data_IF_216016140756
#
_entry.id   IF_216016140756
#
_cell.length_a   1.000
_cell.length_b   1.000
_cell.length_c   1.000
_cell.angle_alpha   90.00
_cell.angle_beta   90.00
_cell.angle_gamma   90.00
#
_symmetry.space_group_name_H-M   'P 1'
#
loop_
_entity.id
_entity.type
_entity.pdbx_description
1 polymer ?
#
# COMPACT_ATOMS: atom_id res chain seq x y z
N UNK A 1 -14.73 -23.45 6.79
CA UNK A 1 -14.21 -23.61 5.16
C UNK A 1 -13.37 -24.82 4.31
N UNK A 2 -12.11 -25.21 4.88
CA UNK A 2 -12.02 -26.59 4.73
C UNK A 2 -13.25 -27.45 4.33
N UNK A 3 -14.29 -27.84 5.29
CA UNK A 3 -15.31 -28.69 5.64
C UNK A 3 -15.68 -28.55 4.29
N UNK A 4 -15.91 -27.61 3.59
CA UNK A 4 -16.44 -27.54 2.44
C UNK A 4 -16.17 -27.43 0.98
N UNK A 5 -14.86 -27.99 1.00
CA UNK A 5 -13.67 -28.73 -0.21
C UNK A 5 -13.91 -30.50 -0.39
N UNK A 6 -14.44 -30.55 -1.74
CA UNK A 6 -14.35 -31.90 -1.56
C UNK A 6 -13.35 -32.86 -0.84
N UNK A 7 -13.36 -33.87 -0.40
CA UNK A 7 -12.23 -34.77 0.71
C UNK A 7 -11.44 -35.43 -0.14
N UNK A 8 -11.07 -35.20 -1.01
CA UNK A 8 -9.63 -35.57 -1.99
C UNK A 8 -9.33 -34.56 -2.75
N UNK A 9 -9.61 -33.49 -2.61
CA UNK A 9 -8.81 -32.51 -2.62
C UNK A 9 -7.39 -32.17 -2.25
N UNK A 10 -6.19 -32.00 -2.77
CA UNK A 10 -4.52 -32.08 -2.32
C UNK A 10 -4.33 -30.56 -1.79
N UNK A 11 -5.30 -29.44 -3.14
CA UNK A 11 -4.72 -28.28 -3.37
C UNK A 11 -6.15 -27.61 -3.17
N UNK A 12 -6.38 -26.42 -2.56
CA UNK A 12 -7.31 -25.44 -2.38
C UNK A 12 -6.76 -23.65 -2.89
N UNK A 13 -7.61 -23.91 -4.01
CA UNK A 13 -8.04 -22.59 -4.53
C UNK A 13 -8.47 -21.19 -3.67
N UNK A 14 -7.99 -20.12 -3.39
CA UNK A 14 -8.92 -19.13 -3.00
C UNK A 14 -8.55 -17.76 -4.04
N UNK A 15 -10.08 -17.33 -4.47
CA UNK A 15 -10.23 -16.77 -5.15
C UNK A 15 -11.40 -15.77 -5.09
N UNK A 16 -10.90 -14.40 -5.14
CA UNK A 16 -11.98 -13.34 -4.67
C UNK A 16 -13.41 -13.37 -5.95
N UNK A 17 -14.38 -13.20 -5.52
CA UNK A 17 -16.05 -13.14 -6.15
C UNK A 17 -15.82 -12.07 -7.18
N UNK A 18 -14.89 -11.50 -7.28
CA UNK A 18 -15.00 -9.94 -8.60
C UNK A 18 -13.90 -10.71 -9.56
N UNK A 19 -13.27 -11.92 -9.75
CA UNK A 19 -12.29 -12.14 -10.74
C UNK A 19 -12.47 -13.40 -11.23
N UNK A 20 -11.96 -12.81 -12.76
CA UNK A 20 -12.40 -13.67 -13.79
C UNK A 20 -11.15 -14.48 -14.11
N UNK A 21 -11.14 -15.67 -13.94
CA UNK A 21 -10.17 -17.19 -14.18
C UNK A 21 -9.51 -17.44 -15.41
N UNK A 22 -8.49 -17.41 -15.90
CA UNK A 22 -8.26 -18.12 -17.11
C UNK A 22 -8.09 -20.25 -17.13
N UNK A 23 -9.25 -20.35 -17.45
CA UNK A 23 -9.31 -22.20 -17.44
C UNK A 23 -7.72 -22.87 -17.62
N UNK A 24 -6.82 -22.45 -18.00
CA UNK A 24 -5.48 -22.62 -17.50
C UNK A 24 -4.60 -22.47 -16.54
N UNK A 25 -5.10 -22.12 -15.48
CA UNK A 25 -3.94 -21.07 -14.17
C UNK A 25 -3.82 -22.58 -13.37
N UNK A 26 -4.82 -23.78 -13.23
CA UNK A 26 -4.86 -24.51 -12.63
C UNK A 26 -3.50 -26.00 -13.11
N UNK A 27 -3.93 -26.10 -14.32
CA UNK A 27 -3.20 -27.19 -15.22
C UNK A 27 -1.53 -26.64 -15.60
N UNK A 28 -1.68 -25.15 -15.23
CA UNK A 28 -0.28 -24.70 -15.21
C UNK A 28 0.53 -24.63 -13.82
N UNK A 29 -0.45 -24.26 -12.48
CA UNK A 29 0.12 -23.99 -11.45
C UNK A 29 0.22 -24.89 -10.47
N UNK A 30 -0.84 -25.77 -10.51
CA UNK A 30 -0.79 -27.46 -10.17
C UNK A 30 0.53 -28.26 -10.04
N UNK A 31 1.07 -28.14 -10.71
CA UNK A 31 2.31 -29.21 -11.18
C UNK A 31 3.41 -28.67 -10.30
N UNK A 32 3.43 -27.50 -9.45
CA UNK A 32 4.61 -26.96 -8.69
C UNK A 32 4.65 -27.41 -7.50
N UNK A 33 3.30 -27.89 -7.00
CA UNK A 33 3.31 -28.76 -5.80
C UNK A 33 3.93 -30.26 -5.57
N UNK A 34 4.16 -30.61 -6.59
CA UNK A 34 5.54 -31.63 -6.84
C UNK A 34 5.74 -31.98 -5.98
N UNK A 35 6.92 -30.69 -5.67
CA UNK A 35 7.73 -30.09 -4.73
C UNK A 35 7.02 -30.04 -3.59
N UNK A 36 7.53 -31.15 -2.37
CA UNK A 36 6.57 -31.07 -1.56
C UNK A 36 6.68 -30.06 0.15
N UNK A 37 7.83 -29.41 -0.49
CA UNK A 37 8.39 -27.92 0.40
C UNK A 37 7.55 -26.81 -0.13
N UNK A 38 6.55 -27.03 -1.24
CA UNK A 38 6.19 -25.67 -1.96
C UNK A 38 4.39 -25.81 -1.22
N UNK A 39 4.01 -24.85 -0.38
CA UNK A 39 3.26 -24.21 0.10
C UNK A 39 1.97 -24.04 -0.36
N UNK A 40 2.39 -22.78 -0.68
CA UNK A 40 1.55 -21.61 -1.28
C UNK A 40 2.42 -21.65 -3.06
N UNK A 41 1.96 -21.61 -4.27
CA UNK A 41 1.80 -20.62 -5.23
C UNK A 41 0.75 -19.55 -4.99
N UNK A 42 1.57 -18.25 -5.35
CA UNK A 42 0.36 -17.45 -5.70
C UNK A 42 0.85 -16.48 -7.42
N UNK A 43 -0.18 -15.96 -8.06
CA UNK A 43 0.37 -15.37 -8.99
C UNK A 43 -0.68 -13.58 -8.63
N UNK A 44 -0.27 -13.20 -9.50
CA UNK A 44 -0.62 -11.49 -9.48
C UNK A 44 -2.23 -10.56 -9.40
N UNK A 45 -2.48 -10.17 -8.75
CA UNK A 45 -3.84 -9.13 -8.98
C UNK A 45 -3.72 -8.67 -10.17
N UNK A 46 -4.68 -8.91 -11.21
CA UNK A 46 -4.37 -8.08 -12.64
C UNK A 46 -6.11 -7.53 -12.83
N UNK A 47 -5.96 -7.04 -13.38
CA UNK A 47 -7.63 -5.84 -13.11
C UNK A 47 -8.18 -5.82 -14.61
N UNK A 48 -9.22 -5.84 -15.05
CA UNK A 48 -9.89 -5.52 -16.40
C UNK A 48 -10.10 -4.42 -16.38
N UNK A 49 -10.52 -3.36 -15.61
CA UNK A 49 -11.06 -2.26 -15.60
C UNK A 49 -10.41 -1.18 -15.41
N UNK A 50 -9.03 -1.10 -15.43
CA UNK A 50 -7.75 0.23 -15.18
C UNK A 50 -7.97 0.95 -16.44
N UNK A 51 -8.62 0.86 -17.33
CA UNK A 51 -8.48 1.50 -18.61
C UNK A 51 -10.27 2.26 -18.43
N UNK A 52 -11.26 1.89 -18.13
CA UNK A 52 -12.44 2.43 -17.91
C UNK A 52 -12.74 4.43 -17.10
N UNK A 53 -11.49 4.53 -16.17
CA UNK A 53 -11.87 6.38 -15.73
C UNK A 53 -9.82 6.32 -15.80
N UNK A 54 -9.27 7.39 -15.73
CA UNK A 54 -8.49 8.06 -15.02
C UNK A 54 -7.73 7.84 -13.72
N UNK A 55 -8.76 7.51 -12.94
CA UNK A 55 -8.98 6.97 -11.42
C UNK A 55 -8.32 5.51 -11.45
N UNK A 56 -8.98 4.90 -12.23
CA UNK A 56 -8.96 3.72 -11.98
C UNK A 56 -7.28 2.84 -13.08
N UNK A 57 -7.09 3.56 -14.03
CA UNK A 57 -5.78 3.64 -14.42
C UNK A 57 -4.86 4.24 -13.50
N UNK A 58 -4.97 5.24 -12.99
CA UNK A 58 -3.71 5.33 -11.56
C UNK A 58 -3.84 4.53 -10.98
N UNK A 59 -4.72 3.51 -10.18
CA UNK A 59 -4.88 2.53 -9.26
C UNK A 59 -4.33 1.31 -9.93
N UNK A 60 -4.76 1.01 -11.22
CA UNK A 60 -4.04 -0.19 -11.58
C UNK A 60 -2.43 0.49 -11.84
N UNK A 61 -1.86 1.25 -12.67
CA UNK A 61 -0.54 1.75 -12.64
C UNK A 61 0.11 1.19 -11.02
N UNK A 62 -0.37 2.16 -10.07
CA UNK A 62 0.23 1.54 -8.54
C UNK A 62 0.60 0.17 -8.22
N UNK A 63 -0.50 -0.60 -8.52
CA UNK A 63 -0.61 -1.98 -8.06
C UNK A 63 0.37 -2.63 -8.99
N UNK A 64 0.52 -2.85 -10.33
CA UNK A 64 1.43 -3.30 -11.30
C UNK A 64 2.82 -2.98 -10.61
N UNK A 65 3.27 -1.84 -10.08
CA UNK A 65 4.75 -1.91 -9.68
C UNK A 65 5.20 -3.03 -8.95
N UNK A 66 4.26 -3.46 -7.36
CA UNK A 66 4.30 -4.55 -6.72
C UNK A 66 4.16 -5.43 -7.41
N UNK A 67 3.25 -5.80 -8.43
CA UNK A 67 3.29 -7.13 -8.65
C UNK A 67 4.18 -7.62 -9.79
N UNK A 68 4.87 -6.87 -10.58
CA UNK A 68 5.80 -6.98 -11.07
C UNK A 68 7.41 -6.82 -11.31
N UNK A 69 7.47 -6.34 -9.76
CA UNK A 69 8.46 -5.81 -9.71
C UNK A 69 8.88 -6.52 -8.04
N UNK A 70 7.77 -6.23 -7.04
CA UNK A 70 8.32 -6.38 -5.84
C UNK A 70 7.94 -8.14 -5.08
N UNK A 71 6.98 -8.52 -6.13
CA UNK A 71 6.87 -9.97 -5.80
C UNK A 71 7.73 -10.77 -6.57
N UNK A 72 8.08 -10.29 -7.68
CA UNK A 72 9.44 -11.19 -8.42
C UNK A 72 10.95 -11.14 -8.05
N UNK A 73 11.06 -9.58 -7.23
CA UNK A 73 12.38 -9.81 -6.34
C UNK A 73 11.86 -11.04 -4.83
N UNK A 74 10.95 -10.88 -4.10
CA UNK A 74 10.41 -11.87 -3.61
C UNK A 74 10.67 -13.17 -3.71
N UNK A 75 10.06 -13.40 -4.70
CA UNK A 75 10.40 -14.78 -5.41
C UNK A 75 11.74 -15.50 -5.72
N UNK A 76 12.50 -14.45 -6.07
CA UNK A 76 14.24 -14.76 -6.06
C UNK A 76 15.15 -14.79 -4.60
N UNK A 77 13.96 -15.22 -3.80
CA UNK A 77 14.37 -15.09 -1.99
C UNK A 77 13.12 -16.16 -1.17
N UNK A 78 12.43 -16.86 -1.95
CA UNK A 78 11.17 -17.68 -1.42
C UNK A 78 10.70 -16.50 -0.63
N UNK A 79 10.56 -15.42 -0.26
CA UNK A 79 9.86 -14.52 0.24
C UNK A 79 8.38 -13.64 0.29
N UNK A 80 7.68 -14.36 -0.90
CA UNK A 80 6.42 -14.16 -0.99
C UNK A 80 5.58 -14.01 -0.14
N UNK A 81 4.49 -12.58 -0.30
CA UNK A 81 3.28 -12.13 0.50
C UNK A 81 2.36 -12.55 -0.46
N UNK A 82 1.58 -13.91 0.52
CA UNK A 82 0.18 -14.26 -0.08
C UNK A 82 -0.58 -13.23 -0.05
N UNK A 83 -1.91 -12.72 -0.69
CA UNK A 83 -2.49 -11.62 -1.11
C UNK A 83 -3.69 -11.65 -1.36
N UNK A 84 -4.21 -12.93 -0.70
CA UNK A 84 -5.87 -13.49 -0.41
C UNK A 84 -6.57 -14.18 -1.52
N UNK A 85 -6.32 -13.55 -2.88
CA UNK A 85 -6.74 -14.31 -3.99
C UNK A 85 -5.79 -14.65 -4.66
N UNK A 86 -5.90 -15.42 -5.94
CA UNK A 86 -5.34 -15.92 -7.02
C UNK A 86 -4.35 -16.39 -6.33
N UNK A 87 -4.76 -17.77 -5.40
CA UNK A 87 -3.57 -17.97 -4.71
C UNK A 87 -4.06 -19.91 -4.45
N UNK A 88 -3.17 -20.66 -4.54
CA UNK A 88 -2.87 -21.75 -4.56
C UNK A 88 -2.40 -22.12 -3.43
N UNK A 89 -2.90 -23.28 -2.30
CA UNK A 89 -2.48 -23.58 -0.95
C UNK A 89 -2.41 -25.11 -0.83
N UNK A 90 -1.32 -25.78 -0.37
CA UNK A 90 -1.64 -27.06 0.00
C UNK A 90 -2.23 -27.39 1.12
N UNK A 91 -3.16 -28.63 1.00
CA UNK A 91 -4.45 -28.55 2.05
C UNK A 91 -3.67 -28.83 3.09
N UNK A 92 -2.79 -29.83 3.33
CA UNK A 92 -2.47 -30.99 4.78
C UNK A 92 -1.65 -29.14 5.41
N UNK A 93 -1.40 -27.85 4.77
CA UNK A 93 -0.76 -26.53 5.50
C UNK A 93 -1.51 -26.02 5.84
N UNK A 94 -2.87 -26.09 4.98
CA UNK A 94 -3.99 -25.04 5.56
C UNK A 94 -4.70 -25.92 6.94
N UNK A 95 -4.63 -27.12 6.59
CA UNK A 95 -5.20 -27.74 7.63
C UNK A 95 -4.60 -27.68 9.00
N UNK A 96 -3.06 -27.78 9.12
CA UNK A 96 -2.11 -27.91 10.09
C UNK A 96 -2.10 -26.15 10.62
N UNK A 97 -1.90 -25.74 9.50
CA UNK A 97 -1.93 -23.87 10.09
C UNK A 97 -2.94 -23.16 10.44
N UNK A 98 -4.43 -23.38 9.60
CA UNK A 98 -5.18 -22.52 9.82
C UNK A 98 -5.11 -21.12 9.35
N UNK A 99 -6.25 -20.23 8.89
CA UNK A 99 -6.36 -18.84 9.15
C UNK A 99 -6.01 -17.74 9.81
N UNK A 100 -5.35 -17.04 10.32
CA UNK A 100 -5.52 -16.24 11.48
C UNK A 100 -6.64 -15.43 11.59
N UNK A 101 -7.96 -16.09 12.99
CA UNK A 101 -8.47 -15.07 12.77
C UNK A 101 -8.69 -13.61 13.47
N UNK A 102 -7.05 -13.64 14.30
CA UNK A 102 -7.05 -12.20 15.07
C UNK A 102 -6.52 -11.29 14.09
N UNK A 103 -6.08 -11.31 12.29
CA UNK A 103 -5.11 -10.43 11.90
C UNK A 103 -6.32 -10.25 11.07
N UNK A 104 -6.31 -9.03 10.31
CA UNK A 104 -6.96 -8.82 9.23
C UNK A 104 -6.34 -8.89 7.97
N UNK A 105 -5.01 -9.63 8.07
CA UNK A 105 -4.27 -9.91 6.59
C UNK A 105 -4.25 -11.00 6.83
N UNK A 106 -4.71 -11.94 7.28
CA UNK A 106 -5.06 -13.20 7.36
C UNK A 106 -4.44 -14.04 6.14
N UNK A 107 -4.47 -13.22 5.00
CA UNK A 107 -3.84 -14.44 3.80
C UNK A 107 -2.09 -14.14 4.08
N UNK A 108 -1.34 -12.39 4.45
CA UNK A 108 -0.27 -12.25 4.43
C UNK A 108 0.25 -13.32 5.44
N UNK A 109 -0.47 -12.83 6.50
CA UNK A 109 0.03 -14.07 7.66
C UNK A 109 -0.16 -15.15 7.82
N UNK A 110 -0.68 -15.93 6.74
CA UNK A 110 -0.63 -17.45 6.73
C UNK A 110 0.37 -17.63 5.89
N UNK A 111 1.02 -16.61 5.20
CA UNK A 111 2.23 -16.83 3.94
C UNK A 111 3.40 -16.96 4.53
N UNK A 112 3.18 -15.96 5.77
CA UNK A 112 4.28 -15.92 6.71
C UNK A 112 4.89 -17.15 7.55
N UNK A 113 3.57 -17.64 8.14
CA UNK A 113 3.28 -19.15 9.10
C UNK A 113 3.76 -20.37 8.49
N UNK A 114 3.44 -20.02 6.78
CA UNK A 114 4.03 -21.41 5.75
C UNK A 114 5.70 -21.30 5.96
N UNK A 115 6.20 -20.10 5.88
CA UNK A 115 7.80 -20.17 5.85
C UNK A 115 8.37 -20.25 6.84
N UNK A 116 7.71 -19.86 7.95
CA UNK A 116 7.30 -20.54 9.57
C UNK A 116 8.05 -22.11 9.98
N UNK A 117 7.35 -22.64 9.21
CA UNK A 117 7.03 -23.72 8.81
C UNK A 117 7.87 -24.49 8.07
N UNK A 118 8.90 -23.94 7.65
CA UNK A 118 9.81 -24.59 6.58
C UNK A 118 8.72 -24.93 5.15
N UNK A 119 7.73 -24.48 4.83
CA UNK A 119 7.65 -24.82 3.23
C UNK A 119 7.96 -23.02 2.76
N UNK A 120 8.07 -23.83 1.49
CA UNK A 120 8.64 -23.05 0.47
C UNK A 120 7.17 -21.93 -0.31
N UNK A 121 7.60 -21.00 -0.80
CA UNK A 121 6.42 -20.29 -1.84
C UNK A 121 6.88 -20.23 -2.70
N UNK A 122 6.22 -19.73 -3.77
CA UNK A 122 5.88 -19.89 -5.35
C UNK A 122 5.07 -18.42 -5.79
N UNK A 123 5.78 -17.48 -7.20
CA UNK A 123 4.87 -16.75 -7.63
C UNK A 123 5.49 -16.86 -9.37
N UNK A 124 4.58 -16.54 -9.95
CA UNK A 124 4.69 -16.31 -11.36
C UNK A 124 4.08 -15.00 -11.61
N UNK A 125 5.05 -13.77 -12.45
CA UNK A 125 4.10 -12.66 -13.22
C UNK A 125 3.30 -12.76 -14.19
N UNK A 126 2.99 -13.82 -14.12
CA UNK A 126 1.73 -14.19 -15.22
C UNK A 126 0.65 -14.16 -14.80
N UNK A 127 -0.33 -13.06 -15.53
CA UNK A 127 -1.60 -12.49 -15.13
C UNK A 127 -2.74 -14.28 -15.76
N UNK A 128 -3.01 -15.13 -14.84
CA UNK A 128 -3.97 -15.98 -15.09
C UNK A 128 -5.62 -15.24 -14.35
N UNK A 129 -5.55 -14.71 -14.05
CA UNK A 129 -7.19 -14.18 -13.50
C UNK A 129 -7.20 -12.10 -13.27
N UNK A 130 -8.29 -11.98 -13.95
CA UNK A 130 -8.39 -10.55 -13.70
C UNK A 130 -10.17 -9.85 -13.16
N UNK A 131 -9.53 -9.54 -11.97
CA UNK A 131 -10.43 -8.67 -10.74
C UNK A 131 -10.81 -7.25 -11.19
N UNK A 132 -11.84 -6.46 -10.30
CA UNK A 132 -11.63 -5.26 -10.31
C UNK A 132 -10.80 -4.14 -9.41
N UNK A 133 -11.17 -3.16 -10.14
CA UNK A 133 -10.18 -2.15 -9.05
C UNK A 133 -10.91 -1.33 -8.25
N UNK A 134 -10.47 -0.74 -7.21
CA UNK A 134 -11.60 -0.09 -6.22
C UNK A 134 -12.40 1.01 -7.48
N UNK A 135 -13.80 1.24 -7.02
CA UNK A 135 -14.77 2.32 -7.60
C UNK A 135 -14.56 3.80 -6.91
N UNK A 136 -14.04 3.98 -5.84
CA UNK A 136 -13.67 5.15 -5.45
C UNK A 136 -12.69 5.10 -4.44
N UNK A 137 -12.25 6.74 -4.52
CA UNK A 137 -10.58 7.02 -3.61
C UNK A 137 -11.61 6.41 -2.30
N UNK A 138 -12.65 6.79 -1.81
CA UNK A 138 -12.51 5.76 -0.26
C UNK A 138 -12.34 4.43 -0.17
N UNK A 139 -13.04 4.06 -1.48
CA UNK A 139 -12.92 2.77 -1.37
C UNK A 139 -11.14 1.95 -1.33
N UNK A 140 -10.50 2.87 -2.23
CA UNK A 140 -8.79 2.28 -2.46
C UNK A 140 -8.18 2.99 -1.13
N UNK A 141 -8.80 3.96 -0.49
CA UNK A 141 -8.20 4.22 1.17
C UNK A 141 -8.53 3.22 1.94
N UNK A 142 -9.91 2.83 2.38
CA UNK A 142 -9.96 1.48 2.78
C UNK A 142 -9.62 0.40 3.00
N UNK A 143 -8.96 0.13 1.32
CA UNK A 143 -8.39 -0.95 1.08
C UNK A 143 -7.05 -1.17 1.83
N UNK A 144 -6.35 0.03 1.43
CA UNK A 144 -4.80 0.33 1.74
C UNK A 144 -4.50 0.88 3.13
N UNK A 145 -5.32 1.00 3.87
CA UNK A 145 -5.59 1.20 5.52
C UNK A 145 -5.46 0.04 6.08
N UNK A 146 -6.27 -0.88 5.59
CA UNK A 146 -5.93 -2.54 6.23
C UNK A 146 -5.28 -3.35 5.60
N UNK A 147 -4.17 -3.16 4.78
CA UNK A 147 -3.38 -4.22 4.21
C UNK A 147 -1.79 -3.36 5.27
N UNK A 148 -2.02 -2.02 5.36
CA UNK A 148 -0.93 -1.32 6.46
C UNK A 148 -1.27 -1.69 8.00
N UNK A 149 -2.42 -1.46 8.41
CA UNK A 149 -2.87 -1.80 10.02
C UNK A 149 -2.69 -3.27 10.20
N UNK A 150 -2.90 -4.45 9.12
CA UNK A 150 -2.76 -5.65 9.35
C UNK A 150 -1.33 -5.99 9.47
N UNK A 151 -0.44 -5.72 8.47
CA UNK A 151 1.34 -5.74 8.49
C UNK A 151 1.59 -5.15 10.11
N UNK A 152 1.31 -4.26 10.35
CA UNK A 152 1.73 -3.46 12.15
C UNK A 152 1.18 -5.03 13.09
N UNK A 153 -0.02 -5.32 12.98
CA UNK A 153 -0.38 -6.43 13.58
C UNK A 153 1.14 -7.48 13.62
N UNK A 154 0.98 -7.95 12.18
CA UNK A 154 1.67 -9.19 12.36
C UNK A 154 3.36 -9.00 12.25
N UNK A 155 3.61 -7.42 12.29
CA UNK A 155 5.05 -7.39 12.96
C UNK A 155 5.42 -7.32 14.13
N UNK A 156 3.79 -7.62 15.31
CA UNK A 156 3.67 -7.17 16.67
C UNK A 156 3.61 -9.03 16.88
N UNK A 157 3.21 -9.46 16.17
CA UNK A 157 3.01 -10.80 16.57
C UNK A 157 3.87 -11.97 16.26
N UNK A 158 4.36 -11.73 14.91
CA UNK A 158 5.63 -12.15 14.52
C UNK A 158 7.22 -11.78 15.03
N UNK A 159 7.18 -10.90 15.68
CA UNK A 159 8.53 -9.57 16.03
C UNK A 159 9.73 -11.02 16.79
N UNK A 160 9.37 -12.15 17.43
CA UNK A 160 9.95 -12.97 18.01
C UNK A 160 11.11 -13.55 16.38
N UNK A 161 10.30 -14.17 15.30
CA UNK A 161 10.46 -14.70 14.51
C UNK A 161 11.51 -13.86 13.67
N UNK A 162 10.80 -12.63 12.57
CA UNK A 162 10.97 -11.38 12.06
C UNK A 162 12.24 -10.74 12.03
N UNK A 163 12.56 -10.23 13.84
CA UNK A 163 13.31 -9.15 14.18
C UNK A 163 14.18 -9.89 15.08
N UNK A 164 14.74 -10.78 16.16
CA UNK A 164 15.20 -11.61 17.10
C UNK A 164 15.92 -12.79 16.57
N UNK A 165 15.02 -13.16 15.11
CA UNK A 165 15.64 -14.13 14.04
C UNK A 165 15.40 -16.10 15.19
N UNK A 166 14.11 -15.69 16.24
CA UNK A 166 13.91 -17.27 16.67
C UNK A 166 13.37 -18.30 15.99
N UNK A 167 13.41 -18.00 14.87
CA UNK A 167 12.84 -19.36 13.63
C UNK A 167 13.55 -19.65 12.99
N UNK A 168 14.14 -20.42 13.43
CA UNK A 168 15.17 -21.37 12.16
C UNK A 168 15.15 -21.25 11.19
N UNK A 169 13.47 -21.63 10.79
CA UNK A 169 13.09 -22.05 9.57
C UNK A 169 13.10 -20.90 8.32
N UNK A 170 13.29 -19.86 9.07
CA UNK A 170 13.23 -18.88 8.33
C UNK A 170 14.43 -17.92 8.11
N UNK A 171 14.89 -17.88 6.51
CA UNK A 171 16.50 -17.60 6.44
C UNK A 171 16.41 -15.90 6.77
N UNK A 172 17.58 -15.39 6.76
CA UNK A 172 17.91 -14.09 6.89
C UNK A 172 17.16 -13.46 5.90
N UNK A 173 17.38 -13.85 4.99
CA UNK A 173 16.95 -12.92 3.35
C UNK A 173 15.17 -12.81 3.31
N UNK A 174 14.32 -14.09 3.75
CA UNK A 174 13.73 -14.06 3.86
C UNK A 174 12.79 -12.88 5.22
N UNK A 175 13.47 -12.48 6.38
CA UNK A 175 13.05 -11.62 7.49
C UNK A 175 13.37 -10.44 6.86
N UNK A 176 14.47 -10.05 5.88
CA UNK A 176 14.97 -8.77 5.28
C UNK A 176 13.50 -8.72 4.18
N UNK A 177 13.46 -9.29 3.25
CA UNK A 177 12.21 -8.95 2.63
C UNK A 177 11.08 -8.67 3.24
N UNK A 178 10.60 -9.61 4.48
CA UNK A 178 9.47 -9.06 4.53
C UNK A 178 9.58 -7.78 5.78
N UNK A 179 10.53 -7.48 6.17
CA UNK A 179 11.12 -6.50 7.08
C UNK A 179 11.24 -5.05 5.70
N UNK A 180 11.68 -5.17 5.11
CA UNK A 180 12.45 -4.09 4.10
C UNK A 180 11.09 -4.25 3.37
N UNK A 181 9.39 -4.68 3.07
CA UNK A 181 8.46 -4.51 2.38
C UNK A 181 7.58 -3.79 3.38
N UNK A 182 7.73 -3.65 4.35
CA UNK A 182 6.94 -3.02 5.85
C UNK A 182 7.53 -1.54 6.25
N UNK A 183 8.96 -1.71 6.17
CA UNK A 183 9.62 -0.55 6.70
C UNK A 183 9.08 0.83 5.98
N UNK A 184 8.69 0.92 4.76
CA UNK A 184 8.22 1.92 3.75
C UNK A 184 6.89 2.62 3.98
N UNK A 185 5.84 1.49 4.66
CA UNK A 185 4.81 1.98 5.51
C UNK A 185 5.33 2.70 6.98
N UNK A 186 6.22 1.81 7.54
CA UNK A 186 6.60 2.55 8.98
C UNK A 186 6.83 3.80 8.51
N UNK A 187 7.93 4.13 7.84
CA UNK A 187 8.37 5.58 7.59
C UNK A 187 6.72 6.83 6.91
N UNK A 188 5.95 6.23 6.50
CA UNK A 188 4.77 6.95 6.06
C UNK A 188 4.25 7.04 7.51
N UNK A 189 4.22 6.63 8.79
CA UNK A 189 3.64 6.42 9.95
C UNK A 189 4.45 7.67 10.71
N UNK A 190 6.08 8.01 10.65
CA UNK A 190 6.62 8.94 11.03
C UNK A 190 6.14 9.98 10.33
N UNK A 191 6.42 9.73 8.86
CA UNK A 191 5.60 10.95 7.60
C UNK A 191 5.05 11.69 8.41
N UNK A 192 3.78 10.79 8.74
CA UNK A 192 2.13 11.48 9.07
C UNK A 192 2.76 12.40 10.46
N UNK A 193 3.24 12.02 10.91
CA UNK A 193 3.73 12.66 12.38
C UNK A 193 4.44 14.14 12.37
N UNK A 194 5.47 13.85 11.52
CA UNK A 194 6.34 15.06 11.17
C UNK A 194 5.82 15.99 10.60
N UNK A 195 4.73 15.58 9.87
CA UNK A 195 4.24 16.76 8.95
C UNK A 195 2.93 17.69 10.38
N UNK A 196 2.68 17.22 11.02
CA UNK A 196 2.01 17.76 12.28
C UNK A 196 3.08 18.62 13.19
N UNK A 197 3.98 17.98 13.21
CA UNK A 197 5.41 18.66 14.04
C UNK A 197 6.08 19.45 12.92
N UNK A 198 5.71 19.51 11.78
CA UNK A 198 6.36 20.67 10.76
C UNK A 198 5.29 22.09 10.76
N UNK A 199 3.71 21.59 10.77
CA UNK A 199 3.12 22.75 10.98
C UNK A 199 2.57 23.47 12.39
N UNK A 200 3.14 22.18 13.12
CA UNK A 200 3.24 23.44 15.00
C UNK A 200 4.28 24.08 14.57
N UNK A 201 5.39 23.96 14.85
CA UNK A 201 6.83 24.08 14.85
C UNK A 201 6.51 26.00 13.66
N UNK A 202 6.16 25.62 12.68
CA UNK A 202 6.14 26.60 11.60
C UNK A 202 5.19 27.78 11.68
N UNK A 203 3.66 27.30 13.10
CA UNK A 203 2.57 28.05 13.66
C UNK A 203 3.49 28.79 14.95
N UNK A 204 4.26 27.95 15.37
CA UNK A 204 5.01 28.52 15.85
C UNK A 204 6.22 29.99 16.38
N UNK A 205 7.27 29.47 14.78
CA UNK A 205 7.35 30.43 14.35
C UNK A 205 7.30 31.96 13.48
N UNK A 206 5.70 31.89 13.46
CA UNK A 206 4.92 32.82 12.88
C UNK A 206 4.73 33.87 14.22
N UNK A 207 4.26 32.77 15.60
CA UNK A 207 3.49 33.83 16.65
C UNK A 207 5.17 34.28 17.53
N UNK A 208 6.18 33.40 17.48
CA UNK A 208 6.85 34.28 18.02
C UNK A 208 8.56 34.54 17.49
N UNK A 209 8.42 35.32 16.26
CA UNK A 209 9.27 35.52 15.50
C UNK A 209 11.15 35.94 16.17
N UNK A 210 11.16 36.26 17.23
CA UNK A 210 12.38 36.89 17.54
C UNK A 210 12.97 35.23 18.84
N UNK A 211 12.47 34.51 18.98
CA UNK A 211 12.87 33.36 19.78
C UNK A 211 12.73 32.44 18.76
N UNK A 212 12.17 32.04 18.22
CA UNK A 212 12.15 30.76 17.09
C UNK A 212 12.82 31.01 15.39
N UNK A 213 13.36 30.09 15.14
CA UNK A 213 13.88 29.97 13.98
C UNK A 213 13.56 28.30 13.72
N UNK A 214 13.64 28.40 12.14
CA UNK A 214 13.91 27.40 11.28
C UNK A 214 14.90 26.12 12.22
N UNK A 215 14.60 24.80 11.69
CA UNK A 215 15.95 24.10 11.40
C UNK A 215 16.80 24.06 10.80
N UNK A 216 17.90 23.75 10.90
CA UNK A 216 18.99 24.22 10.20
C UNK A 216 18.63 23.43 8.97
N UNK A 217 19.27 24.06 7.74
CA UNK A 217 18.99 23.59 6.50
C UNK A 217 19.45 22.00 6.12
N UNK A 218 20.26 21.71 6.81
CA UNK A 218 20.89 20.50 6.48
C UNK A 218 19.80 19.28 6.54
N UNK A 219 18.63 19.26 7.39
CA UNK A 219 17.83 18.81 7.89
C UNK A 219 16.66 18.38 7.15
N UNK A 220 16.21 19.83 6.61
CA UNK A 220 14.99 20.40 5.23
C UNK A 220 15.82 19.53 4.14
N UNK A 221 17.08 19.76 3.70
CA UNK A 221 17.64 19.61 2.56
C UNK A 221 17.55 17.96 2.49
N UNK A 222 17.61 16.65 3.93
CA UNK A 222 18.16 15.91 3.74
C UNK A 222 16.63 14.77 3.81
N UNK A 223 15.64 16.07 3.94
CA UNK A 223 14.23 14.97 3.96
C UNK A 223 13.47 15.32 2.55
N UNK A 224 14.24 16.57 1.68
CA UNK A 224 14.34 16.77 0.53
C UNK A 224 14.55 15.88 -0.44
N UNK A 225 15.58 15.86 -0.18
CA UNK A 225 16.64 14.78 -1.28
C UNK A 225 16.26 13.20 -0.98
N UNK A 226 15.51 13.27 0.46
CA UNK A 226 15.48 11.42 0.52
C UNK A 226 13.83 11.19 -0.11
N UNK A 227 12.82 12.53 -0.41
CA UNK A 227 11.56 12.64 -1.11
C UNK A 227 11.50 12.43 -2.70
N UNK A 228 13.08 13.16 -3.05
CA UNK A 228 13.37 13.37 -4.60
C UNK A 228 14.05 12.18 -5.00
N UNK A 229 14.66 11.43 -4.05
CA UNK A 229 14.81 10.14 -4.77
C UNK A 229 14.30 8.87 -4.64
N UNK A 230 13.15 9.17 -3.55
CA UNK A 230 11.95 8.37 -3.87
C UNK A 230 11.52 8.12 -5.17
N UNK A 231 10.68 9.24 -5.52
CA UNK A 231 10.52 9.58 -7.00
C UNK A 231 11.11 9.24 -7.77
N UNK A 232 12.61 9.18 -8.39
CA UNK A 232 13.85 8.93 -9.24
C UNK A 232 13.27 7.42 -9.01
N UNK A 233 13.29 7.16 -7.98
CA UNK A 233 13.50 5.60 -7.90
C UNK A 233 12.28 4.75 -8.63
N UNK A 234 10.85 5.31 -7.61
CA UNK A 234 10.18 4.87 -8.70
C UNK A 234 9.88 5.24 -9.93
N UNK A 235 10.22 6.04 -10.62
CA UNK A 235 10.23 6.35 -12.00
C UNK A 235 11.29 5.59 -12.47
N UNK A 236 12.24 5.47 -12.37
CA UNK A 236 13.44 4.54 -12.93
C UNK A 236 12.72 2.86 -13.06
N UNK A 237 12.46 2.69 -11.72
CA UNK A 237 12.42 0.84 -11.83
C UNK A 237 10.98 0.55 -12.49
N UNK A 238 9.90 1.66 -12.67
CA UNK A 238 8.88 1.38 -13.13
C UNK A 238 8.67 1.26 -14.99
N UNK A 239 9.87 2.42 -15.63
CA UNK A 239 10.37 2.91 -16.12
C UNK A 239 11.09 1.24 -17.01
N UNK A 240 12.40 0.40 -16.28
CA UNK A 240 12.61 -0.73 -16.22
C UNK A 240 11.87 -2.29 -16.37
N UNK A 241 10.76 -2.02 -15.60
CA UNK A 241 10.50 -3.49 -15.19
C UNK A 241 9.26 -3.06 -15.28
N UNK A 242 8.28 -1.89 -15.37
CA UNK A 242 6.19 -2.28 -15.71
C UNK A 242 6.33 -1.92 -17.21
N UNK A 243 6.53 -0.70 -17.54
CA UNK A 243 6.04 -0.18 -18.54
C UNK A 243 7.09 1.24 -19.11
N UNK A 244 7.50 1.51 -20.60
CA UNK A 244 8.16 2.25 -20.71
C UNK A 244 7.64 3.85 -20.96
N UNK A 245 6.17 3.63 -20.57
CA UNK A 245 5.20 4.80 -20.44
C UNK A 245 5.30 5.73 -19.52
N UNK A 246 5.89 6.77 -19.77
CA UNK A 246 6.23 7.94 -18.44
C UNK A 246 4.50 8.46 -17.83
N UNK A 247 3.62 8.38 -18.91
CA UNK A 247 2.21 9.22 -18.32
C UNK A 247 2.14 7.71 -16.93
N UNK A 248 1.95 6.54 -16.99
CA UNK A 248 1.77 5.30 -16.68
C UNK A 248 2.59 5.38 -15.17
N UNK A 249 3.75 5.71 -14.88
CA UNK A 249 4.90 5.79 -13.89
C UNK A 249 4.48 7.13 -13.24
N UNK A 250 4.13 8.21 -14.16
CA UNK A 250 3.33 9.09 -12.99
C UNK A 250 2.30 8.98 -12.18
N UNK A 251 1.27 8.33 -12.90
CA UNK A 251 0.19 7.57 -12.61
C UNK A 251 0.27 6.89 -11.32
N UNK A 252 1.12 5.78 -11.16
CA UNK A 252 1.36 5.12 -10.46
C UNK A 252 1.73 6.19 -9.17
N UNK A 253 2.71 6.96 -9.31
CA UNK A 253 3.28 8.23 -8.08
C UNK A 253 2.21 8.90 -7.68
N UNK A 254 1.40 9.60 -8.76
CA UNK A 254 0.15 9.80 -8.31
C UNK A 254 -0.93 9.20 -7.42
N UNK A 255 -0.89 7.75 -7.41
CA UNK A 255 -1.95 7.17 -6.72
C UNK A 255 -1.07 6.77 -5.47
N UNK A 256 0.05 6.09 -5.53
CA UNK A 256 0.60 6.07 -4.20
C UNK A 256 1.07 7.29 -3.22
N UNK A 257 1.66 7.77 -3.78
CA UNK A 257 2.01 9.44 -2.66
C UNK A 257 -0.17 9.77 -2.10
N UNK A 258 -0.98 9.41 -3.22
CA UNK A 258 -2.32 10.18 -2.27
C UNK A 258 -2.68 9.03 -1.14
N UNK A 259 -1.89 8.13 -0.88
CA UNK A 259 -2.11 7.24 -0.18
C UNK A 259 -1.46 7.10 1.51
N UNK A 260 -0.10 7.88 1.30
CA UNK A 260 0.57 8.35 2.49
C UNK A 260 -0.19 8.88 3.65
N UNK A 261 -1.27 9.87 3.57
CA UNK A 261 -1.55 10.15 4.93
C UNK A 261 -2.69 8.70 5.64
N UNK A 262 -2.98 7.91 4.52
CA UNK A 262 -3.62 6.91 4.96
C UNK A 262 -3.33 5.82 5.50
N UNK A 263 -1.59 5.85 4.72
CA UNK A 263 -0.72 4.51 5.57
C UNK A 263 -0.27 4.72 7.08
N UNK A 264 -0.07 6.27 7.16
CA UNK A 264 0.66 6.83 8.55
C UNK A 264 -0.66 6.63 9.15
N UNK A 265 -1.78 6.99 8.87
CA UNK A 265 -2.66 7.41 9.90
C UNK A 265 -2.77 5.17 10.26
N UNK A 266 -2.98 4.25 9.15
CA UNK A 266 -3.01 3.13 10.18
C UNK A 266 -1.98 1.89 9.96
N UNK A 267 -0.81 2.55 10.20
CA UNK A 267 0.66 2.19 10.81
C UNK A 267 0.41 2.49 12.26
N UNK A 268 0.21 3.61 12.58
CA UNK A 268 -0.24 4.35 14.42
C UNK A 268 -0.96 3.65 14.70
N UNK A 269 -2.04 3.50 13.96
CA UNK A 269 -2.85 2.68 14.43
C UNK A 269 -3.20 1.06 14.92
N UNK A 270 -2.17 0.51 13.90
CA UNK A 270 -1.73 -0.78 13.90
C UNK A 270 -0.63 -0.98 14.63
N UNK A 271 -0.16 -0.05 15.06
CA UNK A 271 1.15 -0.29 16.83
C UNK A 271 0.74 -0.10 17.67
N UNK A 272 -0.65 0.41 18.05
CA UNK A 272 -1.60 1.22 19.26
C UNK A 272 -2.38 0.03 19.38
N UNK A 273 -3.27 -0.50 18.71
CA UNK A 273 -4.51 -1.00 18.62
C UNK A 273 -3.83 -2.92 18.53
N UNK A 274 -4.90 -3.57 18.73
CA UNK A 274 -5.16 -5.25 19.15
C UNK A 274 -5.96 -5.60 17.64
N UNK A 275 -7.22 -5.28 17.32
CA UNK A 275 -8.10 -5.50 16.39
C UNK A 275 -8.89 -4.41 16.01
N UNK A 276 -9.23 -4.80 14.63
CA UNK A 276 -10.18 -3.81 14.06
C UNK A 276 -11.28 -4.99 13.19
N UNK A 277 -12.58 -4.28 13.56
CA UNK A 277 -13.65 -5.42 12.04
C UNK A 277 -13.38 -5.11 10.92
N UNK A 278 -13.47 -6.31 10.17
CA UNK A 278 -12.98 -6.41 8.96
C UNK A 278 -14.60 -5.79 7.67
N UNK A 279 -14.51 -4.89 6.85
CA UNK A 279 -15.17 -3.95 6.09
C UNK A 279 -15.06 -4.75 5.00
N UNK A 280 -15.92 -5.11 3.88
CA UNK A 280 -15.88 -5.69 2.82
C UNK A 280 -15.39 -4.18 1.88
N UNK A 281 -14.73 -4.15 1.25
CA UNK A 281 -14.63 -3.25 -0.24
C UNK A 281 -15.85 -3.39 -0.91
N UNK A 282 -16.81 -2.40 -1.37
CA UNK A 282 -17.92 -2.77 -2.29
C UNK A 282 -16.80 -2.09 -4.06
N UNK A 283 -17.75 -3.21 -5.23
CA UNK A 283 -17.27 -3.16 -5.58
C UNK A 283 -18.28 -3.15 -6.86
N UNK A 284 -18.46 -2.12 -8.03
CA UNK A 284 -19.45 -1.97 -8.79
C UNK A 284 -21.13 -1.00 -8.16
N UNK A 285 -20.63 0.20 -7.54
CA UNK A 285 -21.26 0.88 -6.71
C UNK A 285 -21.76 1.86 -7.61
N UNK A 286 -23.24 1.64 -7.86
CA UNK A 286 -24.11 2.53 -8.87
C UNK A 286 -24.15 4.07 -8.32
N UNK A 287 -24.40 5.08 -9.14
CA UNK A 287 -25.07 6.78 -8.85
C UNK A 287 -23.91 7.70 -8.84
N UNK A 288 -24.40 8.48 -9.03
CA UNK A 288 -23.56 10.26 -8.77
C UNK A 288 -23.76 10.48 -7.54
N UNK A 289 -22.42 9.85 -6.91
CA UNK A 289 -21.76 10.69 -5.63
C UNK A 289 -20.85 11.62 -5.67
N UNK A 290 -21.02 12.56 -6.14
CA UNK A 290 -20.61 14.14 -6.00
C UNK A 290 -20.81 14.68 -4.37
N UNK A 291 -21.55 14.75 -4.19
CA UNK A 291 -21.44 15.34 -2.42
C UNK A 291 -20.93 14.16 -1.51
N UNK A 292 -20.44 12.92 -1.71
CA UNK A 292 -19.76 12.24 -0.59
C UNK A 292 -18.11 12.47 -1.26
N UNK A 293 -17.87 12.48 -1.73
CA UNK A 293 -16.23 12.35 -2.50
C UNK A 293 -15.27 13.57 -2.02
N UNK A 294 -16.13 15.10 -1.86
CA UNK A 294 -15.64 15.68 -1.05
C UNK A 294 -15.20 15.37 0.05
N UNK A 295 -15.91 15.03 0.78
CA UNK A 295 -15.95 14.05 2.34
C UNK A 295 -14.97 13.20 2.68
N UNK A 296 -14.56 12.62 1.44
CA UNK A 296 -13.71 11.74 1.61
C UNK A 296 -12.26 12.24 1.89
N UNK A 297 -11.94 13.59 1.59
CA UNK A 297 -11.08 14.17 1.35
C UNK A 297 -10.52 15.22 1.96
N UNK A 298 -11.71 15.49 3.03
CA UNK A 298 -11.57 16.59 3.58
C UNK A 298 -10.11 17.15 4.29
N UNK A 299 -10.42 16.02 5.32
CA UNK A 299 -8.84 15.99 6.19
C UNK A 299 -7.48 16.67 5.18
N UNK A 300 -7.37 16.07 4.15
CA UNK A 300 -6.55 16.45 3.17
C UNK A 300 -6.32 17.60 2.45
N UNK A 301 -7.52 17.75 2.23
CA UNK A 301 -7.95 19.40 1.60
C UNK A 301 -7.49 20.22 3.09
N UNK A 302 -8.06 19.86 4.21
CA UNK A 302 -7.58 21.16 5.00
C UNK A 302 -6.01 21.00 5.27
N UNK A 303 -5.68 19.64 5.32
CA UNK A 303 -3.91 19.61 5.55
C UNK A 303 -2.91 20.51 4.89
N UNK A 304 -3.79 20.66 3.43
CA UNK A 304 -3.07 21.36 2.21
C UNK A 304 -3.23 22.87 2.24
N UNK A 305 -4.49 23.09 2.73
CA UNK A 305 -4.88 24.44 2.72
C UNK A 305 -4.17 25.24 3.68
N UNK A 306 -4.15 24.47 5.25
CA UNK A 306 -3.08 25.16 6.67
C UNK A 306 -1.69 25.14 6.27
N UNK A 307 -1.46 23.68 5.18
CA UNK A 307 0.35 24.17 4.74
C UNK A 307 0.22 25.21 4.05
N UNK A 308 -0.22 25.39 2.94
CA UNK A 308 -0.11 26.85 2.03
C UNK A 308 0.06 28.01 2.80
N UNK A 309 -1.10 28.37 3.22
CA UNK A 309 -1.54 29.55 4.17
C UNK A 309 -0.24 29.51 5.06
N UNK A 310 0.40 28.77 5.77
CA UNK A 310 1.40 28.27 6.96
C UNK A 310 2.65 29.22 5.73
N UNK A 311 2.61 28.48 4.58
CA UNK A 311 4.23 28.91 3.40
C UNK A 311 4.03 30.61 3.16
N UNK A 312 2.52 31.16 2.65
CA UNK A 312 2.45 32.35 2.77
C UNK A 312 2.63 32.95 3.89
N UNK A 313 2.25 32.37 5.01
CA UNK A 313 2.54 33.52 6.37
C UNK A 313 3.77 33.82 6.66
N UNK A 314 4.96 32.43 6.24
CA UNK A 314 6.38 32.62 7.04
C UNK A 314 6.73 33.25 5.72
N UNK A 315 6.70 33.36 4.49
CA UNK A 315 6.62 34.43 3.50
C UNK A 315 6.57 35.73 3.31
N UNK A 316 5.66 35.96 4.48
CA UNK A 316 5.30 37.98 4.67
C UNK A 316 6.09 38.10 5.87
N UNK A 317 6.33 37.21 6.58
CA UNK A 317 6.45 37.17 8.01
C UNK A 317 7.95 37.77 8.47
N UNK A 318 8.88 37.67 7.25
CA UNK A 318 10.12 37.81 7.46
C UNK A 318 10.67 38.66 5.93
N UNK A 319 11.62 39.95 6.65
CA UNK A 319 12.20 40.89 5.30
C UNK A 319 13.06 40.27 4.38
N UNK A 320 13.67 39.05 4.84
CA UNK A 320 14.63 38.35 3.73
C UNK A 320 14.41 36.97 4.29
N UNK A 321 14.40 36.02 3.36
CA UNK A 321 14.59 34.92 3.35
C UNK A 321 15.78 34.34 3.75
N UNK A 322 16.47 33.86 4.88
CA UNK A 322 17.75 33.08 4.62
C UNK A 322 17.85 31.55 4.30
N UNK A 323 18.75 31.16 4.29
CA UNK A 323 18.91 29.58 4.00
C UNK A 323 17.75 28.66 4.45
N UNK A 324 18.11 28.83 5.78
CA UNK A 324 17.52 27.78 6.52
C UNK A 324 15.48 27.79 6.15
N UNK A 325 15.25 29.28 6.30
CA UNK A 325 13.45 29.21 6.05
C UNK A 325 13.34 28.99 4.84
N UNK A 326 14.26 29.26 3.94
CA UNK A 326 14.05 28.96 2.44
C UNK A 326 13.53 27.34 2.11
N UNK A 327 14.70 26.49 2.87
CA UNK A 327 14.52 24.96 2.79
C UNK A 327 13.73 24.52 3.63
N UNK A 328 13.32 25.28 5.08
CA UNK A 328 11.57 24.91 5.43
C UNK A 328 10.69 25.02 4.86
N UNK A 329 10.53 26.12 3.98
CA UNK A 329 9.41 26.53 3.54
C UNK A 329 9.20 25.41 2.06
N UNK A 330 10.73 24.76 1.28
CA UNK A 330 10.29 24.06 0.73
C UNK A 330 10.22 22.55 1.10
N UNK A 331 10.73 22.19 2.24
CA UNK A 331 10.05 21.53 3.01
C UNK A 331 8.56 21.09 3.15
N UNK A 332 8.60 22.07 3.55
CA UNK A 332 6.72 22.32 4.28
C UNK A 332 6.04 21.81 2.97
N UNK A 333 6.43 22.76 1.55
CA UNK A 333 5.67 22.69 0.25
C UNK A 333 5.50 21.10 -0.50
N UNK A 334 7.11 20.67 -0.13
CA UNK A 334 6.83 18.83 0.06
C UNK A 334 6.01 18.31 0.41
N UNK A 335 6.01 17.86 1.79
CA UNK A 335 5.52 17.48 2.58
C UNK A 335 3.84 17.46 2.33
N UNK A 336 3.22 18.78 1.77
CA UNK A 336 2.06 18.76 1.35
C UNK A 336 1.62 18.19 0.11
N UNK A 337 2.65 17.77 -0.83
CA UNK A 337 2.51 17.15 -1.93
C UNK A 337 1.36 15.19 -1.89
N UNK A 338 1.48 14.76 -0.92
CA UNK A 338 0.43 13.45 -0.71
C UNK A 338 -0.82 13.85 -0.28
N UNK A 339 -0.90 14.86 0.41
CA UNK A 339 -2.54 15.59 0.37
C UNK A 339 -2.94 16.56 -0.64
N UNK A 340 -2.27 17.13 -1.56
CA UNK A 340 -2.43 17.16 -2.65
C UNK A 340 -2.93 15.94 -3.77
N UNK A 341 -2.11 15.42 -3.41
CA UNK A 341 -2.28 13.61 -4.90
C UNK A 341 -3.70 13.05 -4.05
N UNK A 342 -3.72 13.22 -2.83
CA UNK A 342 -4.95 12.80 -2.51
C UNK A 342 -6.41 13.26 -2.42
N UNK A 343 -6.31 14.57 -2.20
CA UNK A 343 -7.32 15.27 -3.34
C UNK A 343 -7.39 15.52 -4.83
N UNK A 344 -6.11 15.61 -5.62
CA UNK A 344 -6.57 14.72 -6.93
C UNK A 344 -6.77 13.66 -7.53
N UNK A 345 -6.63 12.50 -6.60
CA UNK A 345 -7.26 11.55 -6.78
C UNK A 345 -8.89 11.57 -5.90
N UNK A 346 -8.98 11.99 -5.42
CA UNK A 346 -10.71 12.19 -4.90
C UNK A 346 -11.47 13.02 -6.25
N UNK A 347 -10.70 14.01 -6.44
CA UNK A 347 -11.63 14.52 -8.03
C UNK A 347 -11.34 13.67 -9.16
N UNK A 348 -10.47 13.27 -9.34
CA UNK A 348 -10.38 11.93 -10.49
C UNK A 348 -11.80 10.70 -10.32
N UNK A 349 -11.83 10.35 -9.00
CA UNK A 349 -12.64 9.23 -8.20
C UNK A 349 -14.27 10.15 -8.89
N UNK A 350 -14.42 11.33 -8.33
CA UNK A 350 -15.53 12.25 -8.32
C UNK A 350 -15.85 12.10 -9.94
N UNK A 351 -15.10 12.40 -10.48
CA UNK A 351 -15.60 12.67 -12.47
C UNK A 351 -15.59 11.58 -13.06
N UNK A 352 -14.98 10.23 -12.27
CA UNK A 352 -15.35 9.14 -13.35
C UNK A 352 -16.39 8.79 -13.34
N UNK A 353 -17.38 9.29 -14.23
CA UNK A 353 -18.90 8.67 -14.97
C UNK A 353 -18.58 7.28 -14.49
N UNK A 354 -20.04 6.68 -13.89
CA UNK A 354 -19.96 5.33 -13.30
C UNK A 354 -21.46 5.16 -13.93
N UNK A 355 -21.70 3.87 -14.69
CA UNK A 355 -22.86 3.47 -15.74
C UNK A 355 -24.05 2.81 -14.37
N UNK A 356 -25.15 3.67 -15.11
CA UNK A 356 -26.26 3.01 -13.90
C UNK A 356 -26.51 1.88 -13.56
N UNK A 357 -26.37 1.12 -12.83
CA UNK A 357 -26.84 -0.12 -12.26
C UNK A 357 -27.66 -0.70 -13.33
N UNK A 358 -27.40 -1.78 -14.24
CA UNK A 358 -28.49 -2.26 -14.94
C UNK A 358 -29.31 -3.00 -14.00
N UNK A 359 -30.49 -2.45 -14.00
CA UNK A 359 -31.59 -3.47 -13.10
C UNK A 359 -31.68 -4.62 -13.96
N UNK A 360 -30.99 -6.01 -13.99
CA UNK A 360 -31.50 -7.19 -14.90
C UNK A 360 -31.40 -8.06 -13.41
#
# INVERSE_FOLDING_TARGET
MIGQTAPDAEIVAVIDADYCVNRLWLKHMVPHFTNPKIGVIQVPQDYSDGHKSPFKYCCNAEYKGFFEIGMVIRNDHDAIIQHGTMTLIRRSALEQLGWAQWCICEDAELGLRMLENGFSTGYTPLSYGKGLTPDTFSHFKKQRYRWAYGAMQIIKQHAWSLIAGRCEALSTMQRYHFMAGWVPWVTEGVNYLLMFATLFWSVAMIMWPDTLAPVPWIFSTSLLLMFTLRILKVLCLYQQRVSTDVTEALAAILAGMALYPTIGKAVLSGLVTSGMPFFRTPKQTSGKLTRLTLFDATEDVCTVLISWITIVLLLRHREAINMDLGFWIAMLFAQSLPYLAAVVMAILSALANRPSRSTT
#
